data_IF_110657107275
#
_entry.id   IF_110657107275
#
_cell.length_a   1.000
_cell.length_b   1.000
_cell.length_c   1.000
_cell.angle_alpha   90.00
_cell.angle_beta   90.00
_cell.angle_gamma   90.00
#
_symmetry.space_group_name_H-M   'P 1'
#
loop_
_entity.id
_entity.type
_entity.pdbx_description
1 polymer ?
#
# COMPACT_ATOMS: atom_id res chain seq x y z
N UNK A 1 -6.10 -24.97 -25.16
CA UNK A 1 -5.53 -23.93 -23.72
C UNK A 1 -5.88 -22.66 -23.33
N UNK A 2 -6.48 -21.97 -24.50
CA UNK A 2 -6.74 -20.62 -23.96
C UNK A 2 -8.40 -20.48 -22.50
N UNK A 3 -9.21 -21.74 -22.73
CA UNK A 3 -10.18 -21.43 -21.81
C UNK A 3 -9.86 -21.23 -20.37
N UNK A 4 -8.73 -22.38 -19.92
CA UNK A 4 -8.22 -22.47 -18.63
C UNK A 4 -7.50 -20.92 -18.54
N UNK A 5 -6.99 -20.51 -19.02
CA UNK A 5 -6.01 -19.15 -19.06
C UNK A 5 -7.56 -17.82 -18.39
N UNK A 6 -8.41 -17.80 -19.26
CA UNK A 6 -9.64 -16.72 -19.27
C UNK A 6 -10.72 -17.33 -18.05
N UNK A 7 -10.48 -18.78 -17.72
CA UNK A 7 -11.00 -18.56 -16.48
C UNK A 7 -10.39 -18.33 -15.14
N UNK A 8 -9.13 -18.76 -15.11
CA UNK A 8 -8.55 -18.17 -13.93
C UNK A 8 -8.38 -16.81 -13.62
N UNK A 9 -8.08 -15.95 -14.80
CA UNK A 9 -8.65 -14.71 -14.71
C UNK A 9 -9.50 -13.88 -14.60
N UNK A 10 -11.11 -14.42 -14.89
CA UNK A 10 -11.83 -14.08 -14.54
C UNK A 10 -12.44 -14.36 -12.92
N UNK A 11 -12.27 -15.55 -12.68
CA UNK A 11 -12.38 -15.61 -10.84
C UNK A 11 -11.03 -14.90 -10.15
N UNK A 12 -10.27 -14.55 -10.99
CA UNK A 12 -9.10 -13.65 -9.88
C UNK A 12 -9.61 -12.17 -10.00
N UNK A 13 -10.64 -11.59 -10.98
CA UNK A 13 -11.37 -10.15 -11.09
C UNK A 13 -12.35 -10.59 -9.83
N UNK A 14 -13.47 -11.24 -10.36
CA UNK A 14 -14.22 -11.68 -9.70
C UNK A 14 -13.61 -11.40 -7.41
N UNK A 15 -12.87 -12.42 -7.73
CA UNK A 15 -12.32 -12.01 -6.07
C UNK A 15 -11.75 -10.86 -5.66
N UNK A 16 -11.59 -10.02 -6.92
CA UNK A 16 -10.99 -8.52 -6.23
C UNK A 16 -11.97 -7.52 -6.13
N UNK A 17 -13.17 -8.05 -7.35
CA UNK A 17 -14.29 -6.84 -6.97
C UNK A 17 -14.96 -7.54 -5.49
N UNK A 18 -14.97 -8.30 -5.34
CA UNK A 18 -15.93 -8.50 -3.88
C UNK A 18 -14.85 -8.24 -2.72
N UNK A 19 -13.45 -8.20 -2.80
CA UNK A 19 -12.65 -7.50 -1.73
C UNK A 19 -12.65 -5.97 -1.90
N UNK A 20 -13.12 -5.51 -3.02
CA UNK A 20 -13.22 -4.13 -2.74
C UNK A 20 -14.69 -3.48 -2.08
N UNK A 21 -15.16 -4.58 -2.51
CA UNK A 21 -16.79 -4.25 -2.04
C UNK A 21 -16.87 -4.29 -0.76
N UNK A 22 -15.98 -5.61 0.30
CA UNK A 22 -15.76 -5.84 1.40
C UNK A 22 -14.84 -4.55 2.24
N UNK A 23 -14.00 -3.73 1.65
CA UNK A 23 -13.07 -3.23 2.54
C UNK A 23 -13.97 -1.37 2.60
N UNK A 24 -14.33 -1.44 1.29
CA UNK A 24 -15.62 0.03 1.56
C UNK A 24 -17.08 -0.25 2.20
N UNK A 25 -16.93 -1.52 2.33
CA UNK A 25 -18.59 -1.55 3.65
C UNK A 25 -17.97 -1.39 4.56
N UNK A 26 -16.83 -1.72 4.88
CA UNK A 26 -15.85 -1.94 6.74
C UNK A 26 -15.36 -0.78 6.75
N UNK A 27 -15.21 0.80 5.67
CA UNK A 27 -15.27 1.73 5.89
C UNK A 27 -16.46 2.57 6.04
N UNK A 28 -17.33 2.05 5.74
CA UNK A 28 -18.79 2.88 5.59
C UNK A 28 -19.09 2.44 7.18
N UNK A 29 -19.07 1.20 7.61
CA UNK A 29 -19.31 0.70 9.01
C UNK A 29 -18.79 1.53 10.29
N UNK A 30 -17.06 1.54 9.78
CA UNK A 30 -16.29 1.86 10.20
C UNK A 30 -15.16 3.16 9.68
N UNK A 31 -15.41 4.40 9.60
CA UNK A 31 -14.53 5.49 8.89
C UNK A 31 -12.90 5.47 9.84
N UNK A 32 -13.02 5.12 10.60
CA UNK A 32 -11.73 4.82 11.23
C UNK A 32 -10.97 3.65 11.34
N UNK A 33 -10.99 2.88 10.76
CA UNK A 33 -10.52 1.62 9.92
C UNK A 33 -9.39 1.38 9.70
N UNK A 34 -8.35 1.71 9.84
CA UNK A 34 -6.99 2.08 9.05
C UNK A 34 -6.64 0.99 8.05
N UNK A 35 -6.59 -0.40 8.97
CA UNK A 35 -6.56 -1.45 8.06
C UNK A 35 -7.25 -1.87 6.52
N UNK A 36 -8.70 -1.13 6.53
CA UNK A 36 -9.42 -1.19 5.39
C UNK A 36 -9.05 -0.28 4.36
N UNK A 37 -8.37 0.80 5.01
CA UNK A 37 -8.11 2.02 3.58
C UNK A 37 -6.53 1.10 3.02
N UNK A 38 -5.65 1.03 4.02
CA UNK A 38 -4.46 0.55 3.31
C UNK A 38 -4.90 -0.84 2.86
N UNK A 39 -5.62 -1.89 2.57
CA UNK A 39 -6.01 -2.86 1.97
C UNK A 39 -6.47 -2.64 0.67
N UNK A 40 -7.43 -1.76 0.90
CA UNK A 40 -7.93 -0.72 -0.27
C UNK A 40 -7.13 -0.12 -1.41
N UNK A 41 -6.05 0.95 -0.74
CA UNK A 41 -5.24 1.32 -1.22
C UNK A 41 -4.46 0.20 -1.79
N UNK A 42 -4.05 -0.93 -1.58
CA UNK A 42 -2.73 -1.81 -1.96
C UNK A 42 -4.19 -2.62 -3.28
N UNK A 43 -5.19 -2.70 -3.26
CA UNK A 43 -5.82 -3.51 -3.86
C UNK A 43 -5.98 -2.33 -5.28
N UNK A 44 -5.98 -0.59 -5.29
CA UNK A 44 -6.01 0.01 -5.80
C UNK A 44 -4.42 0.15 -6.49
N UNK A 45 -3.17 -0.22 -5.96
CA UNK A 45 -2.16 -0.13 -6.70
C UNK A 45 -2.06 -1.48 -7.05
N UNK A 46 -2.63 -2.14 -6.88
CA UNK A 46 -2.45 -3.48 -8.51
C UNK A 46 -3.39 -3.31 -9.39
N UNK A 47 -4.15 -2.54 -9.34
CA UNK A 47 -5.01 -2.16 -10.60
C UNK A 47 -4.07 -0.95 -11.58
N UNK A 48 -3.23 -0.50 -11.07
CA UNK A 48 -2.54 0.86 -11.50
C UNK A 48 -3.50 2.04 -10.88
N UNK A 49 -3.92 2.15 -10.22
CA UNK A 49 -4.63 3.12 -9.65
C UNK A 49 -4.50 4.04 -8.87
N UNK A 50 -2.94 4.68 -9.43
CA UNK A 50 -1.88 4.93 -8.13
C UNK A 50 -2.90 6.32 -7.35
N UNK A 51 -3.74 7.07 -7.69
CA UNK A 51 -4.19 8.11 -7.23
C UNK A 51 -4.98 7.68 -6.09
N UNK A 52 -6.17 7.05 -6.04
CA UNK A 52 -7.02 5.93 -5.06
C UNK A 52 -5.73 5.73 -4.29
N UNK A 53 -5.15 4.84 -5.01
CA UNK A 53 -4.19 4.19 -3.92
C UNK A 53 -3.43 5.19 -2.98
N UNK A 54 -2.61 5.93 -3.22
CA UNK A 54 -2.42 7.53 -2.65
C UNK A 54 -3.42 8.01 -1.47
N UNK A 55 -4.80 7.84 -1.85
CA UNK A 55 -5.67 8.82 -1.44
C UNK A 55 -6.57 8.01 0.13
N UNK A 56 -6.51 6.52 -0.36
CA UNK A 56 -6.67 5.13 0.85
C UNK A 56 -5.49 4.98 1.73
N UNK A 57 -4.18 4.82 1.38
CA UNK A 57 -2.52 4.73 2.09
C UNK A 57 -2.65 6.30 3.00
N UNK A 58 -2.70 7.31 2.62
CA UNK A 58 -3.05 8.61 3.20
C UNK A 58 -3.74 8.62 4.81
N UNK A 59 -5.37 8.23 4.24
CA UNK A 59 -6.47 8.17 4.95
C UNK A 59 -6.12 6.95 6.30
N UNK A 60 -5.29 5.97 5.89
CA UNK A 60 -4.86 5.05 6.78
C UNK A 60 -3.73 5.54 7.37
N UNK A 61 -2.74 6.02 7.07
CA UNK A 61 -1.77 7.02 7.91
C UNK A 61 -2.70 8.11 8.85
N UNK A 62 -3.47 9.03 8.11
CA UNK A 62 -4.02 9.95 9.03
C UNK A 62 -4.73 9.64 10.26
N UNK A 63 -5.31 8.18 10.70
CA UNK A 63 -6.05 7.26 11.49
C UNK A 63 -4.83 6.82 12.38
N UNK A 64 -3.88 6.38 11.46
CA UNK A 64 -3.40 5.35 12.66
C UNK A 64 -1.79 5.93 12.29
N UNK A 65 -0.91 6.89 12.75
CA UNK A 65 0.34 7.67 12.33
C UNK A 65 1.26 6.53 12.64
N UNK A 66 1.39 4.96 13.17
CA UNK A 66 2.14 4.14 13.46
C UNK A 66 2.19 3.71 12.34
N UNK A 67 1.29 3.55 11.41
CA UNK A 67 0.85 2.58 10.61
C UNK A 67 2.28 2.67 9.53
N UNK A 68 3.37 1.41 9.49
CA UNK A 68 4.79 1.54 9.34
C UNK A 68 4.12 1.36 7.61
N UNK A 69 3.31 -0.10 7.44
CA UNK A 69 3.38 -0.97 5.86
C UNK A 69 2.70 0.60 5.12
N UNK A 70 1.58 0.91 5.98
CA UNK A 70 0.77 2.28 4.74
C UNK A 70 1.73 3.19 4.18
N UNK A 71 2.84 3.77 5.47
CA UNK A 71 4.04 4.83 4.46
C UNK A 71 4.75 3.95 3.47
N UNK A 72 4.93 2.79 3.76
CA UNK A 72 5.86 1.94 3.13
C UNK A 72 5.29 1.71 1.67
N UNK A 73 4.52 1.45 1.62
CA UNK A 73 3.12 0.94 0.26
C UNK A 73 3.08 2.24 -0.18
N UNK A 74 2.95 3.60 0.55
CA UNK A 74 2.27 5.05 -0.44
C UNK A 74 4.08 5.59 -0.95
N UNK A 75 4.85 5.17 -0.01
CA UNK A 75 6.28 5.75 -0.83
C UNK A 75 6.74 4.77 -2.03
N UNK A 76 6.17 3.15 -2.21
CA UNK A 76 6.12 2.76 -3.59
C UNK A 76 5.47 3.17 -4.41
N UNK A 77 4.12 3.64 -4.44
CA UNK A 77 3.47 4.00 -5.18
C UNK A 77 3.98 6.02 -5.37
N UNK A 78 5.08 6.60 -4.51
CA UNK A 78 5.25 7.61 -5.06
C UNK A 78 6.76 7.36 -5.55
N UNK A 79 7.25 6.41 -5.10
CA UNK A 79 8.70 5.77 -6.51
C UNK A 79 8.36 5.96 -7.76
N UNK A 80 7.15 5.28 -7.81
CA UNK A 80 6.52 4.81 -9.29
C UNK A 80 6.11 5.98 -9.97
N UNK A 81 5.46 6.77 -9.32
CA UNK A 81 5.16 8.06 -9.90
C UNK A 81 6.46 9.26 -10.20
N UNK A 82 7.61 8.79 -9.92
CA UNK A 82 8.68 9.66 -9.49
C UNK A 82 8.87 10.65 -8.64
N UNK A 83 7.52 10.46 -8.27
CA UNK A 83 7.87 12.01 -6.75
C UNK A 83 8.86 11.22 -5.56
N UNK A 84 10.38 11.61 -6.06
CA UNK A 84 11.37 10.53 -4.96
C UNK A 84 11.53 11.44 -3.44
N UNK A 85 11.21 12.92 -3.53
CA UNK A 85 11.11 13.54 -2.33
C UNK A 85 10.27 12.71 -1.47
N UNK A 86 8.68 12.91 -2.20
CA UNK A 86 7.72 12.01 -0.89
C UNK A 86 7.83 10.63 -0.84
N UNK A 87 8.68 9.68 -1.58
CA UNK A 87 8.85 8.20 -1.35
C UNK A 87 10.01 8.31 0.10
N UNK A 88 11.27 9.43 -0.47
CA UNK A 88 12.17 8.92 0.56
C UNK A 88 11.60 9.58 2.39
N UNK A 89 10.79 10.43 2.18
CA UNK A 89 9.81 10.83 3.21
C UNK A 89 8.82 9.46 3.86
N UNK A 90 8.49 9.10 2.99
CA UNK A 90 7.55 7.84 3.48
C UNK A 90 8.36 6.61 3.79
N UNK A 91 9.31 6.49 2.91
CA UNK A 91 10.38 5.37 3.38
C UNK A 91 11.08 5.39 4.72
N UNK A 92 11.52 6.78 4.55
CA UNK A 92 12.19 6.89 6.11
C UNK A 92 11.31 6.73 7.30
N UNK A 93 10.35 7.32 7.07
CA UNK A 93 9.15 7.36 8.32
C UNK A 93 8.89 5.57 8.69
N UNK A 94 8.53 5.00 7.72
CA UNK A 94 8.49 3.61 7.56
C UNK A 94 9.55 2.88 8.38
N UNK A 95 10.53 3.12 7.90
CA UNK A 95 12.12 2.87 8.74
C UNK A 95 12.14 2.68 10.36
N UNK A 96 11.55 4.08 10.41
CA UNK A 96 11.42 4.65 12.29
C UNK A 96 10.66 3.41 12.82
N UNK A 97 9.21 3.92 12.19
CA UNK A 97 8.67 2.61 12.72
C UNK A 97 8.73 1.17 12.86
N UNK A 98 9.04 0.85 12.23
CA UNK A 98 9.23 -0.78 11.73
C UNK A 98 10.48 -1.68 12.99
N UNK A 99 11.77 -0.20 12.97
CA UNK A 99 12.58 -0.55 13.68
C UNK A 99 11.99 -0.38 15.05
N UNK A 100 10.72 0.70 15.43
CA UNK A 100 10.27 1.04 16.87
C UNK A 100 9.08 -0.65 16.99
N UNK A 101 8.36 -1.34 15.97
CA UNK A 101 7.87 -2.08 15.96
C UNK A 101 8.68 -3.61 16.07
N UNK A 102 10.17 -3.57 15.61
CA UNK A 102 10.92 -4.64 16.08
C UNK A 102 10.52 -5.35 14.51
N UNK A 103 10.18 -5.26 13.82
CA UNK A 103 10.37 -5.52 12.39
C UNK A 103 11.76 -5.19 12.00
N UNK A 104 12.50 -6.23 11.62
CA UNK A 104 14.21 -5.89 11.50
C UNK A 104 13.81 -6.19 9.85
N UNK A 105 12.87 -7.03 9.37
CA UNK A 105 13.24 -7.81 7.93
C UNK A 105 12.37 -6.21 7.01
N UNK A 106 11.58 -5.58 7.39
CA UNK A 106 11.15 -4.55 6.58
C UNK A 106 11.50 -3.14 7.02
N UNK A 107 12.26 -2.88 8.06
CA UNK A 107 13.31 -2.14 8.31
C UNK A 107 14.63 -2.16 7.61
N UNK A 108 14.77 -3.37 7.38
CA UNK A 108 15.97 -3.41 5.95
C UNK A 108 15.25 -2.90 4.70
N UNK A 109 14.33 -3.48 4.47
CA UNK A 109 13.70 -3.48 2.85
C UNK A 109 13.04 -1.92 2.67
N UNK A 110 12.97 -1.31 4.14
CA UNK A 110 12.88 0.23 3.55
C UNK A 110 14.12 0.96 3.70
N UNK A 111 15.37 0.78 4.23
CA UNK A 111 16.50 1.32 4.07
C UNK A 111 17.17 1.00 2.51
N UNK A 112 16.62 -0.70 1.87
CA UNK A 112 17.39 -0.80 0.85
C UNK A 112 16.50 0.22 -0.10
N UNK A 113 15.19 0.35 -0.21
CA UNK A 113 14.57 1.51 -0.94
C UNK A 113 15.28 3.03 -0.80
N UNK A 114 15.24 3.41 -0.06
CA UNK A 114 16.06 4.68 0.55
C UNK A 114 17.36 4.78 -0.17
N UNK A 115 18.62 4.18 0.34
CA UNK A 115 19.47 3.76 -1.05
C UNK A 115 19.02 3.75 -2.66
N UNK A 116 18.22 3.04 -3.19
CA UNK A 116 17.72 2.67 -4.41
C UNK A 116 17.59 4.21 -4.96
N UNK A 117 16.25 5.26 -3.82
CA UNK A 117 16.25 6.79 -4.39
C UNK A 117 17.41 7.27 -4.09
N UNK A 118 18.65 6.83 -3.93
CA UNK A 118 19.70 7.92 -3.34
C UNK A 118 20.78 7.75 -4.30
N UNK A 119 20.69 6.98 -5.21
CA UNK A 119 21.83 6.55 -6.21
C UNK A 119 23.20 6.13 -5.53
N UNK A 120 23.20 5.51 -4.77
CA UNK A 120 24.01 4.67 -4.05
C UNK A 120 24.42 3.17 -4.64
#
# INVERSE_FOLDING_TARGET
MAYCNRGTAYKKQRKYEKALADYSQAIKINPKFADAYHNRGAFYEEQGEHEKALADYSQAIKINPKFADAYHNRGLVYKRNKNIGKATSDFEKAADLFKQQGDQEWYQNSLEQLKELRGY
#
